data_IF_966259857468
#
_entry.id   IF_966259857468
#
_cell.length_a   1.000
_cell.length_b   1.000
_cell.length_c   1.000
_cell.angle_alpha   90.00
_cell.angle_beta   90.00
_cell.angle_gamma   90.00
#
_symmetry.space_group_name_H-M   'P 1'
#
loop_
_entity.id
_entity.type
_entity.pdbx_description
1 polymer ?
#
# COMPACT_ATOMS: atom_id res chain seq x y z
N UNK A 1 -7.89 3.91 3.27
CA UNK A 1 -8.01 3.01 4.33
C UNK A 1 -9.00 3.42 5.39
N UNK A 2 -8.61 4.88 5.89
CA UNK A 2 -9.47 5.28 6.81
C UNK A 2 -11.14 5.70 6.43
N UNK A 3 -10.96 6.32 4.83
CA UNK A 3 -12.44 6.37 4.74
C UNK A 3 -13.56 4.93 4.30
N UNK A 4 -13.17 3.96 3.61
CA UNK A 4 -13.50 2.77 3.20
C UNK A 4 -12.97 1.68 4.29
N UNK A 5 -12.48 1.71 5.13
CA UNK A 5 -11.98 0.02 6.31
C UNK A 5 -12.89 0.51 7.22
N UNK A 6 -14.34 0.12 6.46
CA UNK A 6 -15.42 -0.15 7.72
C UNK A 6 -16.12 -1.38 6.92
N UNK A 7 -16.75 -1.56 8.13
CA UNK A 7 -17.73 -3.34 8.12
C UNK A 7 -19.12 -2.74 8.44
N UNK A 8 -19.75 -1.45 9.12
CA UNK A 8 -21.10 -1.41 8.73
C UNK A 8 -21.87 -0.34 7.73
N UNK A 9 -22.78 -1.24 7.15
CA UNK A 9 -23.02 -0.24 6.14
C UNK A 9 -24.27 1.36 6.41
N UNK A 10 -25.01 1.80 5.73
CA UNK A 10 -25.32 3.10 6.04
C UNK A 10 -26.55 2.74 6.86
N UNK A 11 -27.43 1.33 6.42
CA UNK A 11 -28.40 0.98 7.44
C UNK A 11 -28.42 0.06 8.73
N UNK A 12 -26.67 -0.14 8.82
CA UNK A 12 -26.39 -0.18 10.16
C UNK A 12 -25.87 -1.70 10.33
N UNK A 13 -25.98 -2.33 9.06
CA UNK A 13 -26.35 -3.70 8.96
C UNK A 13 -24.46 -4.42 9.13
N UNK A 14 -23.95 -5.33 9.18
CA UNK A 14 -22.42 -5.30 8.84
C UNK A 14 -22.18 -5.77 7.34
N UNK A 15 -21.53 -5.56 6.67
CA UNK A 15 -21.50 -5.68 5.41
C UNK A 15 -20.64 -7.05 4.84
N UNK A 16 -21.37 -7.88 4.27
CA UNK A 16 -21.12 -9.26 3.89
C UNK A 16 -20.13 -9.18 2.52
N UNK A 17 -19.25 -8.45 2.14
CA UNK A 17 -18.30 -8.79 1.11
C UNK A 17 -17.07 -7.21 1.78
N UNK A 18 -15.65 -7.43 1.50
CA UNK A 18 -14.31 -6.89 1.44
C UNK A 18 -14.81 -5.39 0.95
N UNK A 19 -14.39 -4.40 2.02
CA UNK A 19 -14.35 -3.41 1.47
C UNK A 19 -13.09 -2.75 1.11
N UNK A 20 -12.94 -1.28 1.91
CA UNK A 20 -11.37 -1.07 1.45
C UNK A 20 -10.01 -1.84 1.83
N UNK A 21 -9.23 -1.26 0.42
CA UNK A 21 -7.98 -2.54 0.11
C UNK A 21 -7.07 -2.02 1.24
N UNK A 22 -5.85 -2.61 1.61
CA UNK A 22 -4.84 -2.05 2.02
C UNK A 22 -4.26 -1.54 1.22
N UNK A 23 -3.49 0.07 1.08
CA UNK A 23 -2.68 0.27 0.60
C UNK A 23 -1.31 0.96 0.91
N UNK A 24 -0.63 0.48 -0.10
CA UNK A 24 1.00 0.42 0.26
C UNK A 24 1.28 0.77 -1.00
N UNK A 25 2.99 1.30 -0.87
CA UNK A 25 3.50 1.58 -2.15
C UNK A 25 4.66 2.45 -1.66
N UNK A 26 5.96 2.86 -2.55
CA UNK A 26 6.99 3.45 -2.86
C UNK A 26 7.47 3.90 -4.32
N UNK A 27 8.26 5.05 -4.13
CA UNK A 27 8.66 5.48 -5.10
C UNK A 27 9.28 4.68 -6.26
N UNK A 28 8.96 4.36 -7.97
CA UNK A 28 9.67 3.95 -8.14
C UNK A 28 11.43 4.50 -8.93
N UNK A 29 12.38 4.14 -9.22
CA UNK A 29 12.70 2.59 -9.45
C UNK A 29 12.73 1.68 -8.00
N UNK A 30 12.97 2.44 -7.05
CA UNK A 30 13.30 1.72 -5.43
C UNK A 30 12.46 0.75 -4.68
N UNK A 31 11.26 0.55 -5.42
CA UNK A 31 10.24 -0.71 -5.27
C UNK A 31 10.52 -1.70 -5.67
N UNK A 32 10.97 -1.80 -6.76
CA UNK A 32 11.33 -2.53 -7.99
C UNK A 32 12.48 -3.47 -6.90
N UNK A 33 13.72 -3.04 -6.01
CA UNK A 33 14.73 -3.49 -5.68
C UNK A 33 14.34 -3.95 -3.91
N UNK A 34 13.01 -3.85 -3.67
CA UNK A 34 12.17 -4.28 -2.34
C UNK A 34 11.45 -5.12 -2.39
N UNK A 35 10.06 -4.84 -2.98
CA UNK A 35 9.22 -5.78 -2.83
C UNK A 35 8.09 -6.15 -4.17
N UNK A 36 9.04 -6.05 -5.19
CA UNK A 36 8.61 -6.07 -6.94
C UNK A 36 8.82 -7.83 -6.59
N UNK A 37 9.66 -8.18 -6.25
CA UNK A 37 9.65 -9.80 -6.29
C UNK A 37 8.20 -10.43 -5.87
N UNK A 38 7.86 -10.16 -5.30
CA UNK A 38 6.75 -10.75 -4.69
C UNK A 38 5.31 -10.01 -4.74
N UNK A 39 5.32 -9.00 -5.52
CA UNK A 39 3.88 -8.63 -6.87
C UNK A 39 4.16 -9.52 -7.77
N UNK A 40 5.86 -9.88 -8.80
CA UNK A 40 5.89 -10.73 -10.20
C UNK A 40 5.68 -12.15 -9.30
N UNK A 41 6.41 -13.03 -8.54
CA UNK A 41 6.06 -13.91 -8.23
C UNK A 41 5.66 -14.86 -6.71
N UNK A 42 5.01 -13.57 -6.06
CA UNK A 42 4.37 -14.10 -4.84
C UNK A 42 2.85 -14.90 -5.29
N UNK A 43 2.12 -15.51 -3.92
CA UNK A 43 0.56 -15.92 -4.28
C UNK A 43 -0.27 -15.06 -3.79
N UNK A 44 -0.36 -14.12 -3.72
CA UNK A 44 -0.75 -12.61 -3.67
C UNK A 44 -1.09 -12.42 -4.91
N UNK A 45 -2.22 -12.09 -5.48
CA UNK A 45 -2.83 -10.87 -6.80
C UNK A 45 -2.55 -9.29 -5.55
N UNK A 46 -1.99 -8.45 -6.48
CA UNK A 46 -1.72 -7.14 -5.76
C UNK A 46 -2.15 -6.17 -7.34
N UNK A 47 -3.08 -5.90 -7.45
CA UNK A 47 -3.35 -4.85 -8.31
C UNK A 47 -2.82 -3.46 -7.99
N UNK A 48 -1.81 -2.78 -9.10
CA UNK A 48 -0.86 -1.99 -8.98
C UNK A 48 -1.21 -0.42 -9.96
N UNK A 49 -1.17 0.40 -9.38
CA UNK A 49 -1.07 1.62 -10.37
C UNK A 49 -0.17 2.09 -10.28
N UNK A 50 0.52 2.97 -11.54
CA UNK A 50 1.97 3.14 -11.97
C UNK A 50 1.46 4.82 -12.56
N UNK A 51 2.21 5.60 -11.85
CA UNK A 51 1.46 6.90 -12.13
C UNK A 51 3.17 7.73 -12.64
N UNK A 52 3.50 8.11 -13.74
CA UNK A 52 4.63 9.03 -14.42
C UNK A 52 4.28 9.92 -14.91
N UNK A 53 5.44 11.34 -14.97
CA UNK A 53 5.10 12.60 -16.00
C UNK A 53 6.15 12.50 -16.66
N UNK A 54 5.72 12.74 -17.95
CA UNK A 54 6.52 12.64 -19.39
C UNK A 54 7.71 13.69 -19.36
N UNK A 55 7.67 14.77 -18.41
CA UNK A 55 8.73 15.65 -18.32
C UNK A 55 8.92 15.86 -16.58
N UNK A 56 10.41 15.71 -16.76
CA UNK A 56 11.37 15.99 -15.43
C UNK A 56 10.99 17.39 -14.87
N UNK A 57 11.42 17.46 -13.88
CA UNK A 57 11.73 18.84 -13.38
C UNK A 57 13.33 18.69 -13.61
N UNK A 58 14.10 17.91 -13.17
CA UNK A 58 14.99 17.80 -13.28
C UNK A 58 16.06 17.55 -14.79
N UNK A 59 16.12 17.50 -15.52
CA UNK A 59 16.24 17.25 -17.29
C UNK A 59 17.70 17.05 -17.39
N UNK A 60 18.39 16.25 -16.73
CA UNK A 60 19.74 16.09 -16.11
C UNK A 60 20.10 14.95 -17.70
N UNK A 61 21.08 15.51 -18.19
CA UNK A 61 21.85 15.23 -19.34
C UNK A 61 20.61 14.49 -20.32
N UNK A 62 20.23 15.72 -20.90
CA UNK A 62 19.76 16.12 -21.67
C UNK A 62 17.97 14.82 -21.63
N UNK A 63 17.77 15.07 -20.45
CA UNK A 63 16.43 14.16 -20.27
C UNK A 63 16.61 12.25 -20.27
N UNK A 64 17.82 12.13 -20.33
CA UNK A 64 18.29 10.64 -20.40
C UNK A 64 17.52 9.85 -18.96
N UNK A 65 17.76 10.17 -17.67
CA UNK A 65 17.34 10.16 -16.32
C UNK A 65 15.64 9.36 -16.58
N UNK A 66 15.37 10.68 -17.26
CA UNK A 66 13.84 10.27 -17.76
C UNK A 66 13.51 8.84 -18.57
N UNK A 67 14.15 9.28 -19.55
CA UNK A 67 13.79 7.99 -20.40
C UNK A 67 14.78 6.45 -19.44
N UNK A 68 15.73 6.64 -18.86
CA UNK A 68 15.74 5.47 -17.56
C UNK A 68 14.44 4.78 -16.78
N UNK A 69 13.70 6.17 -16.52
CA UNK A 69 12.61 6.42 -15.23
C UNK A 69 11.96 5.74 -16.14
N UNK A 70 11.18 6.04 -17.44
CA UNK A 70 10.02 5.57 -18.22
C UNK A 70 10.44 4.17 -19.01
N UNK A 71 11.13 3.98 -18.94
CA UNK A 71 11.55 2.50 -19.83
C UNK A 71 11.39 1.40 -18.24
N UNK A 72 11.69 1.82 -17.67
CA UNK A 72 11.18 0.79 -16.24
C UNK A 72 9.60 0.94 -15.73
N UNK A 73 9.05 2.40 -15.88
CA UNK A 73 7.64 2.37 -15.43
C UNK A 73 7.02 1.79 -16.41
N UNK A 74 7.49 1.90 -18.10
CA UNK A 74 6.91 0.46 -19.38
C UNK A 74 6.59 -0.57 -19.00
N UNK A 75 8.23 -1.16 -18.88
CA UNK A 75 8.62 -2.40 -18.95
C UNK A 75 7.92 -3.32 -17.47
N UNK A 76 7.69 -2.50 -16.38
CA UNK A 76 7.10 -3.42 -15.41
C UNK A 76 5.54 -3.83 -15.58
N UNK A 77 4.78 -2.70 -15.93
CA UNK A 77 3.72 -2.94 -16.60
C UNK A 77 3.39 -4.44 -17.64
N UNK A 78 4.57 -4.06 -18.06
CA UNK A 78 4.25 -5.20 -19.56
C UNK A 78 5.14 -6.46 -19.13
N UNK A 79 5.86 -6.58 -18.55
CA UNK A 79 6.38 -8.01 -17.24
C UNK A 79 4.78 -8.30 -16.33
N UNK A 80 4.95 -7.51 -16.23
CA UNK A 80 3.18 -8.02 -15.23
C UNK A 80 2.26 -8.79 -16.24
N UNK A 81 2.12 -7.61 -17.24
CA UNK A 81 0.71 -8.53 -18.08
C UNK A 81 1.46 -9.87 -18.63
N UNK A 82 2.45 -9.84 -19.43
CA UNK A 82 3.02 -11.00 -20.51
C UNK A 82 3.74 -11.94 -19.26
N UNK A 83 4.21 -12.13 -17.92
CA UNK A 83 5.35 -13.01 -17.67
C UNK A 83 6.47 -13.64 -18.63
N UNK A 84 6.93 -14.67 -18.51
CA UNK A 84 7.82 -15.39 -19.05
C UNK A 84 7.38 -17.00 -18.76
N UNK A 85 7.44 -17.05 -19.93
CA UNK A 85 6.92 -19.50 -20.34
C UNK A 85 8.27 -20.11 -20.09
N UNK A 86 8.31 -21.52 -19.12
CA UNK A 86 9.19 -22.23 -19.23
C UNK A 86 10.16 -22.60 -20.49
N UNK A 87 9.26 -22.71 -21.73
CA UNK A 87 10.00 -22.84 -22.79
C UNK A 87 10.78 -21.17 -23.14
N UNK A 88 10.14 -20.30 -22.83
CA UNK A 88 11.44 -19.05 -22.85
C UNK A 88 12.99 -18.99 -21.85
N UNK A 89 12.62 -19.44 -20.78
CA UNK A 89 13.13 -19.20 -19.85
C UNK A 89 14.82 -20.30 -20.03
N UNK A 90 14.09 -21.82 -20.99
CA UNK A 90 15.22 -22.69 -21.54
C UNK A 90 15.27 -22.09 -23.08
N UNK A 91 15.12 -21.06 -23.70
CA UNK A 91 15.36 -20.32 -24.45
C UNK A 91 16.62 -19.28 -24.08
N UNK A 92 16.73 -19.37 -22.64
CA UNK A 92 17.65 -18.13 -22.30
C UNK A 92 18.68 -18.80 -22.22
N UNK A 93 18.61 -20.22 -22.00
CA UNK A 93 20.09 -21.00 -21.57
C UNK A 93 19.94 -21.56 -20.16
N UNK A 94 18.77 -21.16 -19.29
CA UNK A 94 18.81 -21.63 -17.71
C UNK A 94 18.58 -23.10 -17.59
N UNK A 95 19.58 -23.67 -16.68
CA UNK A 95 19.33 -24.68 -15.87
C UNK A 95 18.36 -25.26 -15.82
N UNK A 96 17.54 -26.85 -16.54
CA UNK A 96 16.35 -26.91 -16.16
C UNK A 96 15.98 -27.00 -14.60
N UNK A 97 17.03 -27.33 -13.80
CA UNK A 97 16.60 -27.05 -12.58
C UNK A 97 15.85 -25.84 -11.89
N UNK A 98 16.52 -24.82 -12.64
CA UNK A 98 16.27 -23.30 -12.77
C UNK A 98 15.28 -22.85 -13.50
N UNK A 99 14.38 -23.68 -14.39
CA UNK A 99 13.50 -22.97 -14.92
C UNK A 99 12.17 -22.62 -13.91
N UNK A 100 11.68 -23.21 -13.23
CA UNK A 100 10.76 -23.45 -12.07
C UNK A 100 10.59 -22.03 -11.57
N UNK A 101 11.97 -21.45 -11.07
CA UNK A 101 12.58 -20.79 -10.26
C UNK A 101 12.36 -19.43 -10.98
N UNK A 102 12.11 -18.99 -12.72
CA UNK A 102 12.83 -18.10 -13.24
C UNK A 102 11.84 -18.28 -14.27
N UNK A 103 10.26 -18.91 -13.92
CA UNK A 103 8.91 -18.50 -14.97
C UNK A 103 8.47 -17.13 -13.94
N UNK A 104 7.54 -16.50 -14.74
CA UNK A 104 7.19 -15.24 -14.39
C UNK A 104 5.06 -15.81 -14.82
N UNK A 105 4.22 -15.62 -13.83
CA UNK A 105 2.77 -16.17 -14.04
C UNK A 105 2.42 -14.96 -15.29
N UNK A 106 2.56 -14.02 -15.33
CA UNK A 106 1.85 -12.76 -16.05
C UNK A 106 0.57 -12.59 -15.46
N UNK A 107 -0.50 -11.95 -16.10
CA UNK A 107 -1.76 -11.87 -15.96
C UNK A 107 -1.95 -10.98 -14.53
N UNK A 108 -1.30 -9.94 -14.09
CA UNK A 108 -0.80 -9.11 -12.85
C UNK A 108 -2.20 -7.85 -13.63
N UNK A 109 -2.64 -7.61 -12.98
CA UNK A 109 -3.31 -6.11 -13.55
C UNK A 109 -2.95 -4.92 -12.84
N UNK A 110 -2.65 -3.93 -13.94
CA UNK A 110 -2.23 -2.45 -13.62
C UNK A 110 -2.83 -1.70 -14.24
N UNK A 111 -2.65 -0.37 -13.40
CA UNK A 111 -3.35 0.84 -14.41
C UNK A 111 -2.14 1.92 -14.37
N UNK A 112 -2.21 2.36 -15.63
CA UNK A 112 -0.95 2.98 -16.09
C UNK A 112 -1.98 4.32 -16.49
N UNK A 113 -1.34 5.63 -15.43
CA UNK A 113 -1.47 6.92 -15.57
C UNK A 113 -0.27 7.99 -15.73
N UNK A 114 -0.25 8.46 -16.89
CA UNK A 114 0.38 9.08 -17.90
C UNK A 114 0.49 10.58 -17.47
N UNK A 115 0.94 11.38 -17.16
CA UNK A 115 0.85 12.97 -16.83
C UNK A 115 1.74 13.77 -18.03
N UNK A 116 0.99 14.63 -19.33
CA UNK A 116 1.68 14.68 -20.27
C UNK A 116 2.51 15.75 -19.99
N UNK A 117 2.70 16.39 -18.80
CA UNK A 117 3.33 17.69 -18.49
C UNK A 117 4.42 17.14 -17.38
N UNK A 118 5.09 18.09 -16.99
CA UNK A 118 5.29 17.60 -15.68
C UNK A 118 4.21 18.00 -14.35
N UNK A 119 4.77 17.04 -13.04
CA UNK A 119 3.84 17.09 -12.04
C UNK A 119 3.69 18.60 -11.37
N UNK A 120 3.09 19.44 -11.92
CA UNK A 120 2.99 20.86 -11.09
C UNK A 120 1.59 20.58 -9.92
N UNK A 121 1.58 22.02 -9.47
CA UNK A 121 0.12 22.02 -8.66
C UNK A 121 -1.15 21.82 -9.72
N UNK A 122 -0.89 21.62 -10.72
CA UNK A 122 -2.60 21.41 -11.43
C UNK A 122 -2.81 19.52 -11.62
N UNK A 123 -1.78 19.46 -12.33
CA UNK A 123 -1.34 17.70 -11.90
C UNK A 123 -1.76 16.74 -10.75
N UNK A 124 -0.95 17.40 -9.66
CA UNK A 124 -1.14 17.25 -8.28
C UNK A 124 -2.35 17.08 -7.81
N UNK A 125 -2.60 18.21 -7.81
CA UNK A 125 -4.35 18.79 -7.33
C UNK A 125 -5.67 17.38 -7.92
N UNK A 126 -5.56 17.52 -9.79
CA UNK A 126 -5.74 16.49 -10.51
C UNK A 126 -6.20 15.35 -10.02
N UNK A 127 -4.50 14.52 -9.44
CA UNK A 127 -4.25 13.36 -9.20
C UNK A 127 -5.01 13.20 -8.07
N UNK A 128 -5.07 13.82 -7.11
CA UNK A 128 -5.53 14.08 -5.34
C UNK A 128 -6.95 13.91 -5.98
N UNK A 129 -7.78 14.36 -6.50
CA UNK A 129 -9.16 14.76 -6.86
C UNK A 129 -8.91 13.59 -7.40
N UNK A 130 -8.97 12.82 -8.09
CA UNK A 130 -9.00 11.56 -9.04
C UNK A 130 -9.00 10.38 -8.00
N UNK A 131 -8.33 10.80 -7.00
CA UNK A 131 -8.11 9.43 -6.03
C UNK A 131 -9.35 9.86 -4.78
N UNK A 132 -9.82 11.18 -4.48
CA UNK A 132 -10.78 11.47 -3.76
C UNK A 132 -11.96 10.86 -4.67
N UNK A 133 -12.02 11.17 -5.24
CA UNK A 133 -13.49 10.31 -6.42
C UNK A 133 -13.76 8.95 -5.95
N UNK A 134 -12.13 8.13 -6.89
CA UNK A 134 -12.11 6.97 -6.63
C UNK A 134 -12.62 6.41 -5.33
N UNK A 135 -12.48 6.96 -4.11
CA UNK A 135 -12.57 6.42 -2.88
C UNK A 135 -13.94 6.79 -2.35
N UNK A 136 -14.71 8.04 -2.87
CA UNK A 136 -16.14 7.88 -3.01
C UNK A 136 -16.60 7.01 -3.49
N UNK A 137 -16.43 6.83 -4.65
CA UNK A 137 -17.04 5.77 -5.77
C UNK A 137 -17.23 4.65 -5.69
N UNK A 138 -16.04 4.12 -4.52
CA UNK A 138 -15.75 3.01 -4.22
C UNK A 138 -17.04 2.66 -2.86
N UNK A 139 -16.87 3.77 -2.04
CA UNK A 139 -17.28 3.72 -0.63
C UNK A 139 -19.28 3.69 -0.73
N UNK A 140 -19.58 4.53 -1.82
CA UNK A 140 -21.07 4.54 -2.50
C UNK A 140 -21.43 3.00 -2.64
N UNK A 141 -20.71 2.39 -3.78
CA UNK A 141 -20.92 1.14 -4.21
C UNK A 141 -21.03 0.33 -3.14
N UNK A 142 -20.21 0.15 -2.33
CA UNK A 142 -20.65 -0.97 -0.89
C UNK A 142 -20.94 -0.08 0.17
N UNK A 143 -21.66 0.85 -0.03
CA UNK A 143 -23.20 1.15 0.91
C UNK A 143 -22.46 1.62 2.59
N UNK A 144 -21.12 2.35 2.25
CA UNK A 144 -20.26 2.31 3.74
C UNK A 144 -20.11 4.13 4.03
N UNK A 145 -20.43 4.61 4.95
CA UNK A 145 -19.66 6.29 4.81
C UNK A 145 -18.09 6.48 4.87
N UNK A 146 -17.70 6.91 3.69
CA UNK A 146 -16.52 7.34 3.58
C UNK A 146 -15.74 8.31 4.61
N UNK A 147 -16.92 9.09 5.27
CA UNK A 147 -16.46 10.29 5.70
C UNK A 147 -16.20 10.54 7.46
N UNK A 148 -16.82 9.33 7.96
CA UNK A 148 -16.52 9.08 9.30
C UNK A 148 -15.33 8.02 9.50
N UNK A 149 -14.37 8.35 10.67
CA UNK A 149 -13.35 7.60 11.61
C UNK A 149 -13.77 6.92 12.93
N UNK A 150 -14.92 6.48 13.45
CA UNK A 150 -15.03 5.93 14.66
C UNK A 150 -14.20 5.18 15.11
N UNK A 151 -13.42 4.13 14.58
CA UNK A 151 -12.55 3.38 14.82
C UNK A 151 -11.29 3.78 15.83
N UNK A 152 -11.10 5.25 15.33
CA UNK A 152 -9.55 6.06 16.28
C UNK A 152 -10.01 6.13 17.59
N UNK A 153 -11.12 6.03 18.19
CA UNK A 153 -11.88 6.68 19.73
C UNK A 153 -11.52 6.09 20.31
N UNK A 154 -11.48 4.28 20.55
CA UNK A 154 -11.21 3.48 21.66
C UNK A 154 -9.83 3.47 22.09
N UNK A 155 -9.00 3.48 21.15
CA UNK A 155 -7.26 3.63 21.07
C UNK A 155 -7.22 5.14 21.94
N UNK A 156 -8.09 6.02 21.70
CA UNK A 156 -7.80 7.46 22.10
C UNK A 156 -8.09 7.09 24.24
N UNK A 157 -9.43 6.65 24.19
CA UNK A 157 -9.47 6.68 25.18
C UNK A 157 -9.07 5.64 26.44
N UNK A 158 -8.72 4.58 25.75
CA UNK A 158 -8.03 3.48 26.48
C UNK A 158 -6.32 4.56 26.95
N UNK A 159 -5.60 4.97 26.03
CA UNK A 159 -4.41 6.09 25.84
C UNK A 159 -4.52 6.79 27.38
N UNK A 160 -5.36 7.48 27.18
CA UNK A 160 -5.70 8.47 28.39
C UNK A 160 -5.74 7.93 29.45
N UNK A 161 -6.15 6.80 29.82
CA UNK A 161 -5.92 5.72 30.99
C UNK A 161 -4.96 5.71 31.17
N UNK A 162 -4.10 4.89 30.36
CA UNK A 162 -3.12 4.08 30.32
C UNK A 162 -1.92 5.19 30.47
N UNK A 163 -1.71 6.45 30.12
CA UNK A 163 -0.83 7.01 30.65
C UNK A 163 -1.05 7.97 32.42
N UNK A 164 -1.93 8.17 32.39
CA UNK A 164 -2.28 8.45 33.79
C UNK A 164 -2.06 7.41 34.88
N UNK A 165 -2.02 6.31 34.70
CA UNK A 165 -1.72 5.10 35.29
C UNK A 165 -0.28 5.01 35.10
N UNK A 166 0.21 5.11 33.91
CA UNK A 166 2.08 5.56 34.50
C UNK A 166 2.29 6.55 35.43
N UNK A 167 2.06 7.30 35.92
CA UNK A 167 2.09 8.14 36.74
C UNK A 167 1.72 7.64 38.34
N UNK A 168 0.89 6.66 38.44
CA UNK A 168 0.44 6.15 39.55
C UNK A 168 1.10 4.80 40.13
N UNK A 169 1.39 4.50 41.24
CA UNK A 169 1.54 3.32 41.79
C UNK A 169 1.12 2.11 41.13
N UNK A 170 1.75 0.66 41.27
CA UNK A 170 1.67 -0.40 40.63
C UNK A 170 1.32 -0.45 39.34
N UNK A 171 0.98 -1.58 38.77
CA UNK A 171 1.18 -2.15 36.94
C UNK A 171 -0.49 -1.76 36.24
N UNK A 172 -0.91 -1.19 36.90
CA UNK A 172 -2.16 -0.50 36.17
C UNK A 172 -3.33 -1.23 36.78
N UNK A 173 -4.25 -1.30 37.30
CA UNK A 173 -5.60 -1.96 37.46
C UNK A 173 -6.94 -2.09 36.31
N UNK A 174 -7.47 -3.56 36.34
CA UNK A 174 -8.52 -3.76 36.00
C UNK A 174 -7.74 -3.68 33.93
N UNK A 175 -6.98 -4.04 33.81
CA UNK A 175 -6.54 -4.34 32.41
C UNK A 175 -6.15 -5.86 32.55
N UNK A 176 -6.21 -6.30 31.12
CA UNK A 176 -5.70 -8.07 31.45
C UNK A 176 -4.06 -7.85 31.55
N UNK A 177 -3.57 -9.24 31.31
CA UNK A 177 -2.56 -9.70 31.80
C UNK A 177 -1.40 -9.17 31.20
N UNK A 178 -1.39 -8.96 29.79
CA UNK A 178 -0.43 -8.67 29.14
C UNK A 178 -0.23 -7.03 29.18
N UNK A 179 -1.45 -6.12 29.48
CA UNK A 179 -1.24 -4.82 29.51
C UNK A 179 -0.48 -4.90 30.81
N UNK A 180 -1.36 -5.03 32.00
CA UNK A 180 -0.60 -4.85 33.05
C UNK A 180 0.73 -5.11 33.25
N UNK A 181 0.89 -6.13 32.59
CA UNK A 181 2.60 -6.80 32.73
C UNK A 181 3.34 -5.95 32.39
N UNK A 182 2.92 -5.72 30.60
CA UNK A 182 3.71 -4.29 29.93
C UNK A 182 3.86 -3.14 30.93
N UNK A 183 3.35 -2.52 31.25
CA UNK A 183 2.94 -1.40 32.40
C UNK A 183 4.05 -1.56 33.36
N UNK A 184 3.97 -2.58 34.02
CA UNK A 184 4.51 -2.77 35.04
C UNK A 184 6.40 -2.55 34.86
N UNK A 185 6.27 -3.23 33.71
CA UNK A 185 8.13 -3.87 32.46
C UNK A 185 8.42 -2.33 32.77
N UNK A 186 7.47 -1.34 31.69
CA UNK A 186 8.04 -0.42 31.56
C UNK A 186 8.88 0.85 32.41
N UNK A 187 7.41 0.72 33.43
CA UNK A 187 8.06 1.85 34.49
C UNK A 187 8.92 1.15 35.29
N UNK A 188 9.76 -0.17 35.39
CA UNK A 188 10.59 -0.58 35.88
C UNK A 188 11.77 0.02 35.17
N UNK A 189 11.66 -0.11 33.72
CA UNK A 189 12.94 0.30 33.06
C UNK A 189 13.26 1.85 32.90
N UNK A 190 12.04 2.26 32.72
CA UNK A 190 12.25 3.68 32.90
C UNK A 190 12.51 4.40 34.04
N UNK A 191 12.41 3.85 35.58
CA UNK A 191 12.62 4.12 36.50
C UNK A 191 11.00 5.04 37.20
N UNK A 192 10.01 4.90 36.86
CA UNK A 192 9.00 5.36 37.26
C UNK A 192 8.53 4.87 38.32
#
# INVERSE_FOLDING_TARGET
MESNGKTITSDGTPAKYTTGPILFGEPCTNAQHSFFQLVHQGTKLIPADFILAAKSHNPIGDGVHQKMLASNYFAQAEALMVGKTAEQVRAEGAPEELVPHKIFLGNRPTTSILVGGHIGPAELGALIVYYEHLTFTEAAVWDINAFDQWGVELGKVLAKKILKELDEAGNGEGHDVSTGGLIGAFKKYSNL
#
